data_IF_720919674511
#
_entry.id   IF_720919674511
#
_cell.length_a   1.000
_cell.length_b   1.000
_cell.length_c   1.000
_cell.angle_alpha   90.00
_cell.angle_beta   90.00
_cell.angle_gamma   90.00
#
_symmetry.space_group_name_H-M   'P 1'
#
loop_
_entity.id
_entity.type
_entity.pdbx_description
1 polymer ?
#
# COMPACT_ATOMS: atom_id res chain seq x y z
N UNK A 1 -14.56 0.51 12.58
CA UNK A 1 -13.48 1.22 12.57
C UNK A 1 -12.36 0.55 13.24
N UNK A 2 -11.07 0.71 13.59
CA UNK A 2 -10.51 -0.62 14.10
C UNK A 2 -10.28 0.68 16.50
N UNK A 3 -10.08 -0.28 16.96
CA UNK A 3 -10.09 -0.16 18.10
C UNK A 3 -8.49 0.74 18.42
N UNK A 4 -8.67 1.25 19.65
CA UNK A 4 -7.38 1.75 20.04
C UNK A 4 -5.75 0.64 20.73
N UNK A 5 -6.45 -0.52 20.78
CA UNK A 5 -5.93 -1.43 20.71
C UNK A 5 -4.78 -2.35 19.82
N UNK A 6 -5.85 -2.02 18.90
CA UNK A 6 -5.46 -2.47 17.46
C UNK A 6 -4.44 -1.60 17.00
N UNK A 7 -4.59 -0.58 16.88
CA UNK A 7 -3.82 0.61 16.18
C UNK A 7 -2.43 0.79 17.20
N UNK A 8 -2.60 0.61 18.29
CA UNK A 8 -1.61 0.27 19.14
C UNK A 8 -0.86 -0.72 18.87
N UNK A 9 -1.19 -1.78 18.36
CA UNK A 9 -0.39 -2.69 18.21
C UNK A 9 0.25 -3.00 16.79
N UNK A 10 -0.93 -2.02 15.80
CA UNK A 10 -0.24 -1.82 14.39
C UNK A 10 0.86 -1.12 14.59
N UNK A 11 0.64 0.31 15.15
CA UNK A 11 2.03 0.80 15.28
C UNK A 11 3.90 0.34 15.95
N UNK A 12 3.27 -0.19 16.98
CA UNK A 12 4.28 -1.03 17.38
C UNK A 12 4.98 -2.18 16.47
N UNK A 13 4.23 -2.84 15.69
CA UNK A 13 4.57 -3.40 14.52
C UNK A 13 5.54 -3.00 13.74
N UNK A 14 4.71 -1.96 13.29
CA UNK A 14 5.52 -0.82 12.44
C UNK A 14 6.69 -0.20 12.59
N UNK A 15 6.84 0.49 13.54
CA UNK A 15 8.02 0.92 14.62
C UNK A 15 9.16 0.41 14.55
N UNK A 16 8.41 -1.10 14.06
CA UNK A 16 9.89 -2.22 14.38
C UNK A 16 10.69 -2.80 13.16
N UNK A 17 9.09 -2.69 12.34
CA UNK A 17 9.80 -3.24 11.02
C UNK A 17 10.28 -2.33 9.96
N UNK A 18 9.54 -1.16 10.18
CA UNK A 18 9.99 0.20 9.44
C UNK A 18 10.03 1.57 9.53
N UNK A 19 11.32 2.38 10.10
CA UNK A 19 11.44 3.23 11.12
C UNK A 19 10.75 4.30 10.35
N UNK A 20 10.19 4.16 9.16
CA UNK A 20 9.53 5.53 8.22
C UNK A 20 7.95 5.29 7.90
N UNK A 21 7.63 4.18 8.50
CA UNK A 21 5.71 3.91 8.64
C UNK A 21 5.63 4.59 9.42
N UNK A 22 4.44 5.09 8.87
CA UNK A 22 3.92 6.24 10.29
C UNK A 22 2.46 5.63 9.95
N UNK A 23 1.69 4.93 10.97
CA UNK A 23 -0.03 5.28 10.98
C UNK A 23 -0.47 6.18 11.46
N UNK A 24 -1.77 6.57 10.20
CA UNK A 24 -2.42 8.02 10.96
C UNK A 24 -4.39 7.47 10.89
N UNK A 25 -4.93 7.62 11.71
CA UNK A 25 -5.97 7.18 11.60
C UNK A 25 -6.78 8.56 11.42
N UNK A 26 -7.50 8.48 10.42
CA UNK A 26 -8.38 9.99 9.64
C UNK A 26 -9.68 9.52 9.94
N UNK A 27 -10.64 10.42 10.01
CA UNK A 27 -12.09 10.29 10.19
C UNK A 27 -12.63 9.70 9.41
N UNK A 28 -11.85 8.98 8.16
CA UNK A 28 -12.40 8.35 6.98
C UNK A 28 -11.98 6.51 7.35
N UNK A 29 -10.61 6.90 7.24
CA UNK A 29 -10.13 5.29 7.22
C UNK A 29 -8.47 5.59 8.01
N UNK A 30 -7.83 4.07 8.28
CA UNK A 30 -6.45 4.22 8.75
C UNK A 30 -5.12 4.26 7.44
N UNK A 31 -4.68 4.86 7.29
CA UNK A 31 -3.37 5.15 6.59
C UNK A 31 -2.01 4.70 6.92
N UNK A 32 -1.36 3.46 6.85
CA UNK A 32 -0.38 3.43 7.00
C UNK A 32 0.47 4.36 5.80
N UNK A 33 1.48 4.50 6.46
CA UNK A 33 2.06 5.86 5.30
C UNK A 33 3.59 5.27 5.05
N UNK A 34 4.20 4.78 4.08
CA UNK A 34 5.51 3.66 3.99
C UNK A 34 5.81 4.44 2.67
N UNK A 35 6.29 5.57 2.48
CA UNK A 35 6.68 6.22 0.78
C UNK A 35 7.93 6.11 1.10
N UNK A 36 9.07 5.88 1.64
CA UNK A 36 10.16 5.89 2.25
C UNK A 36 11.32 4.99 1.29
N UNK A 37 10.88 3.82 1.40
CA UNK A 37 11.52 2.74 0.53
C UNK A 37 10.55 1.45 0.16
N UNK A 38 10.90 0.61 -0.61
CA UNK A 38 10.01 -0.18 -1.49
C UNK A 38 11.30 -1.42 -1.88
N UNK A 39 11.29 -2.64 -1.18
CA UNK A 39 11.76 -3.60 -1.98
C UNK A 39 10.92 -4.58 -1.81
N UNK A 40 11.46 -6.03 -2.17
CA UNK A 40 10.07 -7.18 -2.23
C UNK A 40 10.32 -7.75 -0.36
N UNK A 41 11.07 -7.74 0.42
CA UNK A 41 11.19 -8.11 1.57
C UNK A 41 10.52 -7.11 2.35
N UNK A 42 10.53 -5.56 2.00
CA UNK A 42 10.08 -4.92 3.14
C UNK A 42 8.42 -4.92 2.58
N UNK A 43 7.92 -5.01 1.39
CA UNK A 43 6.84 -4.91 0.82
C UNK A 43 5.78 -5.93 1.54
N UNK A 44 6.38 -7.49 1.54
CA UNK A 44 6.04 -8.40 2.06
C UNK A 44 4.95 -8.28 3.49
N UNK A 45 6.83 -7.83 4.51
CA UNK A 45 6.70 -7.16 5.79
C UNK A 45 5.58 -6.30 5.78
N UNK A 46 5.41 -5.58 5.22
CA UNK A 46 4.35 -4.17 5.32
C UNK A 46 2.40 -5.31 5.40
N UNK A 47 2.29 -5.72 4.22
CA UNK A 47 1.34 -6.90 3.69
C UNK A 47 1.25 -7.27 4.95
N UNK A 48 2.04 -7.78 5.61
CA UNK A 48 1.57 -9.02 6.71
C UNK A 48 1.12 -7.98 7.78
N UNK A 49 2.20 -6.83 7.90
CA UNK A 49 1.23 -5.93 9.07
C UNK A 49 -0.08 -5.65 8.80
N UNK A 50 -0.60 -5.07 8.33
CA UNK A 50 -1.43 -5.00 7.47
C UNK A 50 -2.63 -5.74 7.35
N UNK A 51 -2.40 -6.96 7.38
CA UNK A 51 -3.23 -8.00 7.56
C UNK A 51 -3.97 -8.66 9.00
N UNK A 52 -2.90 -7.80 9.96
CA UNK A 52 -2.89 -8.14 11.20
C UNK A 52 -3.93 -7.15 11.98
N UNK A 53 -4.67 -5.89 11.06
CA UNK A 53 -5.63 -4.81 10.93
C UNK A 53 -6.77 -5.25 10.93
N UNK A 54 -8.05 -4.87 11.56
CA UNK A 54 -9.08 -5.27 11.14
C UNK A 54 -9.53 -4.07 9.92
N UNK A 55 -10.26 -4.74 8.90
CA UNK A 55 -10.76 -3.90 8.18
C UNK A 55 -10.91 -4.50 6.97
N UNK A 56 -11.00 -3.45 5.48
CA UNK A 56 -11.20 -4.05 4.28
C UNK A 56 -9.62 -3.79 4.12
N UNK A 57 -8.61 -4.30 3.76
CA UNK A 57 -7.06 -3.82 3.38
C UNK A 57 -6.84 -3.52 2.11
N UNK A 58 -6.28 -2.67 1.65
CA UNK A 58 -5.88 -1.98 0.32
C UNK A 58 -4.58 -1.73 0.63
N UNK A 59 -3.83 -2.00 -0.72
CA UNK A 59 -2.69 -1.62 -0.45
C UNK A 59 -2.82 -0.31 -2.02
N UNK A 60 -2.03 0.79 -1.87
CA UNK A 60 -1.46 1.13 -2.86
C UNK A 60 0.04 1.51 -3.18
N UNK A 61 0.47 0.85 -4.35
CA UNK A 61 1.46 0.24 -4.37
C UNK A 61 2.58 0.55 -5.49
N UNK A 62 3.55 1.41 -5.37
CA UNK A 62 4.40 2.05 -6.46
C UNK A 62 5.44 0.75 -6.66
N UNK A 63 6.35 1.43 -8.14
CA UNK A 63 7.77 1.04 -8.39
C UNK A 63 8.26 0.88 -7.09
N UNK A 64 9.10 -0.54 -7.34
CA UNK A 64 10.42 -0.48 -6.03
C UNK A 64 11.71 -0.08 -6.90
N UNK A 65 12.01 0.90 -7.03
CA UNK A 65 13.50 0.93 -7.90
C UNK A 65 14.50 0.43 -7.86
N UNK A 66 15.46 0.48 -8.56
CA UNK A 66 16.75 -0.11 -8.18
C UNK A 66 17.14 -1.92 -8.42
N UNK A 67 15.95 -2.20 -8.32
CA UNK A 67 16.10 -4.05 -8.48
C UNK A 67 16.79 -4.78 -9.94
N UNK A 68 17.17 -4.09 -10.22
CA UNK A 68 18.05 -4.82 -11.50
C UNK A 68 17.05 -6.03 -12.79
N UNK A 69 17.78 -6.30 -13.26
CA UNK A 69 17.14 -7.20 -14.31
C UNK A 69 15.73 -8.16 -14.20
N UNK A 70 15.56 -8.57 -12.54
CA UNK A 70 14.69 -9.40 -12.56
C UNK A 70 13.58 -8.34 -11.96
N UNK A 71 13.28 -6.97 -12.32
CA UNK A 71 11.98 -6.08 -11.74
C UNK A 71 10.67 -5.96 -11.82
N UNK A 72 10.17 -6.78 -13.01
CA UNK A 72 8.73 -7.17 -13.63
C UNK A 72 8.47 -8.36 -12.79
N UNK A 73 9.62 -9.45 -12.61
CA UNK A 73 9.11 -11.04 -11.94
C UNK A 73 9.34 -10.29 -10.32
N UNK A 74 9.95 -9.79 -9.62
CA UNK A 74 9.91 -9.30 -8.32
C UNK A 74 8.52 -8.31 -7.99
N UNK A 75 8.55 -7.32 -8.73
CA UNK A 75 7.23 -6.58 -8.39
C UNK A 75 5.91 -7.59 -8.81
N UNK A 76 5.50 -8.74 -9.59
CA UNK A 76 4.87 -9.17 -9.70
C UNK A 76 4.80 -10.52 -8.46
N UNK A 77 5.83 -10.63 -8.11
CA UNK A 77 5.55 -11.55 -6.62
C UNK A 77 4.97 -10.85 -5.67
N UNK A 78 5.28 -9.53 -5.30
CA UNK A 78 4.30 -8.65 -4.54
C UNK A 78 3.27 -8.68 -4.53
N UNK A 79 2.63 -8.64 -5.64
CA UNK A 79 1.11 -8.56 -6.00
C UNK A 79 0.52 -9.99 -5.76
N UNK A 80 1.28 -11.00 -6.21
CA UNK A 80 0.96 -12.23 -5.81
C UNK A 80 0.60 -12.59 -4.39
N UNK A 81 1.67 -12.04 -3.41
CA UNK A 81 1.79 -12.38 -2.04
C UNK A 81 0.86 -11.33 -1.45
N UNK A 82 0.29 -10.74 -2.03
CA UNK A 82 -0.39 -9.51 -1.73
C UNK A 82 -1.90 -10.23 -1.78
N UNK A 83 -2.21 -10.84 -3.04
CA UNK A 83 -3.49 -11.48 -2.55
C UNK A 83 -3.83 -12.54 -2.02
N UNK A 84 -2.69 -13.59 -1.80
CA UNK A 84 -2.53 -14.55 -0.97
C UNK A 84 -2.56 -14.26 0.30
N UNK A 85 -2.46 -13.28 1.13
CA UNK A 85 -2.59 -12.98 2.44
C UNK A 85 -3.56 -11.81 2.91
N UNK A 86 -4.38 -11.73 2.41
CA UNK A 86 -6.17 -11.41 2.49
C UNK A 86 -5.84 -9.62 2.38
N UNK A 87 -5.26 -9.36 0.90
CA UNK A 87 -5.43 -7.84 0.72
C UNK A 87 -6.64 -8.25 -0.42
N UNK A 88 -7.47 -7.06 -0.30
CA UNK A 88 -8.59 -6.62 -1.10
C UNK A 88 -8.75 -6.53 -1.91
N UNK A 89 -7.80 -5.24 -2.14
CA UNK A 89 -7.37 -4.19 -3.53
C UNK A 89 -6.09 -3.73 -3.26
N UNK A 90 -5.32 -4.34 -4.28
CA UNK A 90 -4.00 -3.47 -4.84
C UNK A 90 -4.03 -2.79 -5.81
N UNK A 91 -3.76 -1.49 -5.49
CA UNK A 91 -4.10 0.02 -6.82
C UNK A 91 -2.19 -0.03 -6.58
N UNK A 92 -1.94 0.26 -8.25
CA UNK A 92 -0.80 0.66 -8.39
C UNK A 92 -0.65 1.63 -9.61
N UNK A 93 0.63 1.95 -9.53
CA UNK A 93 0.81 3.33 -10.18
C UNK A 93 2.02 3.39 -10.52
N UNK A 94 2.32 3.32 -11.96
CA UNK A 94 4.43 3.06 -12.32
C UNK A 94 4.51 2.34 -13.61
N UNK A 95 5.37 2.34 -13.95
CA UNK A 95 5.93 1.38 -15.26
C UNK A 95 6.60 0.04 -14.85
N UNK A 96 6.76 -0.33 -13.46
CA UNK A 96 6.95 -1.55 -12.95
C UNK A 96 5.92 -2.23 -12.02
N UNK A 97 5.32 -1.08 -11.57
CA UNK A 97 4.14 -1.44 -10.48
C UNK A 97 3.14 -1.66 -10.99
N UNK A 98 2.81 -2.02 -12.89
CA UNK A 98 1.77 -3.08 -13.51
C UNK A 98 1.88 -4.11 -13.29
N UNK A 99 3.39 -4.48 -12.66
CA UNK A 99 3.30 -6.24 -12.81
C UNK A 99 2.89 -6.46 -11.09
N UNK A 100 2.94 -5.32 -10.85
CA UNK A 100 2.36 -5.98 -9.39
C UNK A 100 1.04 -6.31 -9.97
N UNK A 101 0.38 -5.25 -9.86
CA UNK A 101 -1.52 -5.23 -10.30
C UNK A 101 -1.27 -7.04 -10.54
N UNK A 102 -0.88 -7.36 -11.84
CA UNK A 102 -1.15 -8.13 -12.63
C UNK A 102 -1.08 -9.37 -11.57
N UNK A 103 -0.14 -9.50 -10.45
CA UNK A 103 0.17 -10.72 -9.58
C UNK A 103 -0.91 -10.62 -9.07
N UNK A 104 -1.44 -9.62 -8.45
CA UNK A 104 -2.59 -9.29 -7.98
C UNK A 104 -3.62 -10.04 -8.56
N UNK A 105 -3.84 -10.21 -9.69
CA UNK A 105 -4.78 -10.22 -10.54
C UNK A 105 -6.14 -9.67 -10.54
N UNK A 106 -7.48 -10.77 -9.74
CA UNK A 106 -8.33 -9.94 -9.77
C UNK A 106 -8.47 -8.68 -9.15
N UNK A 107 -8.00 -8.44 -7.72
CA UNK A 107 -7.52 -7.86 -6.66
C UNK A 107 -7.17 -6.39 -7.31
N UNK A 108 -6.45 -6.56 -8.60
CA UNK A 108 -5.08 -5.61 -8.79
C UNK A 108 -6.24 -4.35 -9.72
N UNK A 109 -5.49 -3.29 -9.76
CA UNK A 109 -6.50 -2.35 -10.75
C UNK A 109 -5.03 -0.99 -10.35
N UNK A 110 -4.74 -1.41 -11.90
CA UNK A 110 -3.09 -0.26 -12.47
C UNK A 110 -3.96 0.90 -13.09
N UNK A 111 -3.42 2.13 -12.28
CA UNK A 111 -3.47 3.58 -13.47
C UNK A 111 -2.13 3.65 -14.00
N UNK A 112 -2.36 4.16 -15.26
CA UNK A 112 -0.97 4.73 -16.15
C UNK A 112 -0.28 5.80 -15.45
N UNK A 113 -1.04 6.87 -14.80
CA UNK A 113 -0.54 7.80 -14.06
C UNK A 113 -1.36 7.95 -13.05
N UNK A 114 -0.52 9.41 -12.28
CA UNK A 114 -0.42 9.68 -11.17
C UNK A 114 -2.06 10.83 -10.92
N UNK A 115 -2.70 11.40 -12.10
CA UNK A 115 -3.69 12.02 -12.06
C UNK A 115 -5.01 10.85 -12.24
N UNK A 116 -4.38 10.27 -12.97
CA UNK A 116 -5.84 9.29 -13.19
C UNK A 116 -6.09 8.67 -11.77
N UNK A 117 -4.97 8.10 -11.05
CA UNK A 117 -5.08 7.36 -9.55
C UNK A 117 -6.09 7.98 -8.68
N UNK A 118 -5.24 9.14 -8.17
CA UNK A 118 -5.58 10.25 -7.66
C UNK A 118 -7.21 11.02 -7.69
N UNK A 119 -7.84 10.78 -9.40
CA UNK A 119 -8.70 10.91 -9.08
C UNK A 119 -10.11 9.76 -8.71
N UNK A 120 -9.59 8.85 -9.33
CA UNK A 120 -10.31 7.33 -8.60
C UNK A 120 -10.37 7.19 -7.22
N UNK A 121 -9.09 7.82 -5.93
CA UNK A 121 -9.47 7.52 -5.05
C UNK A 121 -10.32 7.17 -4.90
N UNK A 122 -11.51 8.64 -4.41
CA UNK A 122 -12.42 8.66 -3.82
C UNK A 122 -13.90 7.63 -4.16
N UNK A 123 -13.80 7.31 -5.04
CA UNK A 123 -14.34 5.69 -5.52
C UNK A 123 -13.86 4.57 -5.08
N UNK A 124 -12.53 4.30 -5.13
CA UNK A 124 -12.05 3.11 -4.53
C UNK A 124 -11.63 2.83 -2.73
N UNK A 125 -11.90 3.84 -2.74
CA UNK A 125 -11.33 3.89 -0.88
C UNK A 125 -12.81 3.87 -0.23
N UNK A 126 -12.83 3.21 0.88
CA UNK A 126 -13.60 3.37 1.35
C UNK A 126 -14.12 3.23 3.16
N UNK A 127 -14.90 4.30 4.03
CA UNK A 127 -14.89 4.47 4.76
C UNK A 127 -14.88 3.08 6.13
N UNK A 128 -13.21 2.94 6.69
CA UNK A 128 -12.82 2.09 7.34
C UNK A 128 -12.05 1.19 6.70
N UNK A 129 -11.48 2.17 5.34
CA UNK A 129 -10.54 1.03 5.30
C UNK A 129 -8.89 0.99 5.83
N UNK A 130 -8.38 -0.32 5.60
CA UNK A 130 -7.07 0.30 6.13
C UNK A 130 -5.89 0.23 4.96
N UNK A 131 -5.79 1.46 4.89
CA UNK A 131 -4.65 1.55 3.35
C UNK A 131 -3.78 1.64 3.89
N UNK A 132 -2.61 0.67 3.20
CA UNK A 132 -0.82 0.91 3.13
C UNK A 132 -0.35 1.97 1.69
N UNK A 133 0.21 2.98 1.81
CA UNK A 133 0.35 3.51 0.71
C UNK A 133 2.31 3.08 0.29
N UNK A 134 2.62 2.53 -0.28
CA UNK A 134 4.32 2.57 -0.06
C UNK A 134 5.06 2.35 -1.88
N UNK A 135 6.35 2.74 -1.66
CA UNK A 135 7.04 2.81 -2.93
C UNK A 135 8.23 3.35 -2.63
N UNK A 136 9.01 2.77 -3.26
CA UNK A 136 10.75 3.64 -3.79
C UNK A 136 10.61 5.41 -3.08
N UNK A 137 11.35 5.81 -2.87
CA UNK A 137 11.27 7.21 -2.37
C UNK A 137 10.72 7.98 -3.41
N UNK A 138 11.90 7.65 -4.82
CA UNK A 138 11.74 8.37 -5.49
C UNK A 138 10.57 8.23 -6.79
N UNK A 139 9.33 7.43 -6.23
CA UNK A 139 7.97 7.78 -6.70
C UNK A 139 7.22 8.61 -6.18
N UNK A 140 7.84 9.04 -5.49
CA UNK A 140 6.77 10.57 -4.84
C UNK A 140 5.83 10.12 -4.19
N UNK A 141 5.55 8.89 -3.70
CA UNK A 141 4.11 8.55 -3.38
C UNK A 141 3.54 9.35 -1.83
N UNK A 142 4.27 9.92 -1.27
CA UNK A 142 4.18 10.98 -0.37
C UNK A 142 2.47 11.76 -0.98
N UNK A 143 2.36 12.46 -2.65
CA UNK A 143 1.64 12.88 -2.73
C UNK A 143 0.40 12.37 -2.53
N UNK A 144 0.10 11.15 -2.62
CA UNK A 144 -0.90 9.82 -2.39
C UNK A 144 -1.26 9.95 -1.16
N UNK A 145 -0.71 9.97 -0.05
CA UNK A 145 -0.50 9.75 1.36
C UNK A 145 -1.34 10.61 1.50
N UNK A 146 -0.85 11.87 1.29
CA UNK A 146 -1.61 13.32 1.26
C UNK A 146 -3.36 13.28 0.90
N UNK A 147 -3.11 12.62 -0.02
CA UNK A 147 -4.73 12.79 -0.72
C UNK A 147 -5.47 11.97 -0.05
N UNK A 148 -5.19 10.68 0.51
CA UNK A 148 -5.75 9.55 1.46
C UNK A 148 -5.94 10.54 2.72
N UNK A 149 -5.14 10.93 3.27
CA UNK A 149 -5.74 12.18 4.58
C UNK A 149 -6.69 12.59 4.69
N UNK A 150 -6.73 13.21 3.17
CA UNK A 150 -8.30 14.47 2.74
C UNK A 150 -9.22 14.12 3.04
N UNK A 151 -9.55 12.62 2.64
CA UNK A 151 -10.63 11.56 2.28
C UNK A 151 -11.82 12.40 3.48
N UNK A 152 -12.94 12.46 3.34
CA UNK A 152 -14.16 12.22 4.21
C UNK A 152 -15.34 11.41 3.81
#
# INVERSE_FOLDING_TARGET
>A
GLSDAEIARGLARYETVGRRSRVVKTGYCTLVDDCYNANPTSDRAAIDSLASLSGRHVCILGDMLEMGGNAPELHRSVGEYAAAHGVDLVITQGELAKYIAEGAGTAGAHYPDRASLLAALPELLHEGDVVLVKASHGAHFEEISEVVKQLS
#
